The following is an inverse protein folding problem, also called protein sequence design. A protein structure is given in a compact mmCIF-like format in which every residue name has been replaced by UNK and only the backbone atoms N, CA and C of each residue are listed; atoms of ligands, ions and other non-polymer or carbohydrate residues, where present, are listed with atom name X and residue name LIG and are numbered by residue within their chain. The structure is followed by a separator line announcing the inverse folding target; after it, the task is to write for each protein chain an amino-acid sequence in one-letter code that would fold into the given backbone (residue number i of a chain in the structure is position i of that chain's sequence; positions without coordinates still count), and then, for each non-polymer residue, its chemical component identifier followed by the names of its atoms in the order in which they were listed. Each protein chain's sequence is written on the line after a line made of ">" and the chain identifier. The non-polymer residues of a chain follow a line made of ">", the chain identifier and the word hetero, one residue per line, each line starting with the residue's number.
data_IF_709709680554
#
_entry.id   IF_709709680554
#
_cell.length_a   1.000
_cell.length_b   1.000
_cell.length_c   1.000
_cell.angle_alpha   90.00
_cell.angle_beta   90.00
_cell.angle_gamma   90.00
#
_symmetry.space_group_name_H-M   'P 1'
#
loop_
_entity.id
_entity.type
_entity.pdbx_description
1 polymer ?
#
# COMPACT_ATOMS: atom_id res chain seq x y z
N UNK A 1 6.67 -74.35 -16.10
CA UNK A 1 6.10 -73.24 -17.28
C UNK A 1 5.16 -71.93 -16.69
N UNK A 2 5.80 -70.80 -16.16
CA UNK A 2 4.46 -70.04 -15.52
C UNK A 2 4.78 -69.07 -16.68
N UNK A 3 3.50 -68.48 -17.74
CA UNK A 3 3.40 -67.48 -18.72
C UNK A 3 2.97 -66.20 -17.84
N UNK A 4 4.05 -64.95 -17.81
CA UNK A 4 4.19 -63.86 -17.66
C UNK A 4 3.24 -62.71 -18.54
N UNK A 5 1.95 -62.35 -18.12
CA UNK A 5 0.94 -61.59 -18.51
C UNK A 5 1.51 -59.94 -18.31
N UNK A 6 2.23 -59.61 -18.36
CA UNK A 6 2.36 -57.92 -18.72
C UNK A 6 2.05 -57.20 -19.05
N UNK A 7 0.67 -56.36 -18.46
CA UNK A 7 -0.06 -55.59 -18.60
C UNK A 7 0.55 -54.19 -18.67
N UNK A 8 0.70 -53.53 -19.80
CA UNK A 8 1.15 -51.88 -19.52
C UNK A 8 0.45 -50.91 -19.16
N UNK A 9 0.25 -49.83 -18.26
CA UNK A 9 -0.82 -48.95 -17.97
C UNK A 9 -0.47 -48.29 -19.05
N UNK A 10 -1.89 -47.10 -18.80
CA UNK A 10 -2.38 -46.12 -19.70
C UNK A 10 -1.33 -45.08 -19.31
N UNK A 11 -1.20 -44.33 -20.38
CA UNK A 11 -0.39 -43.15 -20.67
C UNK A 11 -2.07 -41.95 -20.22
N UNK A 12 -1.28 -41.40 -18.97
CA UNK A 12 -1.88 -40.04 -18.51
C UNK A 12 -1.61 -38.70 -18.16
N UNK A 13 -0.06 -39.28 -18.21
CA UNK A 13 1.13 -37.74 -18.39
C UNK A 13 0.59 -37.05 -19.56
N UNK A 14 0.31 -37.18 -20.55
CA UNK A 14 0.42 -36.31 -22.09
C UNK A 14 -0.70 -35.16 -21.97
N UNK A 15 -2.31 -35.38 -21.24
CA UNK A 15 -3.20 -34.53 -21.19
C UNK A 15 -2.89 -33.05 -20.28
N UNK A 16 -2.16 -33.16 -19.12
CA UNK A 16 -2.01 -32.31 -18.34
C UNK A 16 -0.83 -31.30 -18.66
N UNK A 17 -0.04 -32.08 -19.43
CA UNK A 17 1.09 -31.27 -20.55
C UNK A 17 0.83 -30.44 -21.27
N UNK A 18 -0.26 -30.34 -22.05
CA UNK A 18 -1.01 -29.96 -23.36
C UNK A 18 -1.80 -28.51 -22.77
N UNK A 19 -2.56 -29.10 -21.24
CA UNK A 19 -2.93 -27.91 -20.45
C UNK A 19 -1.79 -26.69 -19.98
N UNK A 20 -0.82 -27.35 -19.30
CA UNK A 20 0.08 -26.47 -18.73
C UNK A 20 0.49 -25.44 -20.26
N UNK A 21 0.88 -26.21 -21.65
CA UNK A 21 1.14 -25.57 -22.71
C UNK A 21 0.44 -24.29 -23.35
N UNK A 22 -1.00 -24.75 -23.04
CA UNK A 22 -2.41 -23.60 -24.01
C UNK A 22 -2.44 -22.16 -22.49
N UNK A 23 -2.03 -22.60 -21.49
CA UNK A 23 -1.91 -22.02 -20.42
C UNK A 23 -0.93 -20.79 -20.25
N UNK A 24 0.27 -21.36 -20.67
CA UNK A 24 1.81 -20.65 -20.96
C UNK A 24 1.54 -19.63 -22.06
N UNK A 25 1.21 -20.59 -22.95
CA UNK A 25 0.77 -19.60 -24.30
C UNK A 25 -0.35 -18.77 -24.19
N UNK A 26 -1.47 -18.64 -23.47
CA UNK A 26 -2.57 -16.96 -22.80
C UNK A 26 -1.60 -16.54 -22.34
N UNK A 27 -0.95 -16.89 -21.32
CA UNK A 27 0.16 -15.69 -20.59
C UNK A 27 0.64 -14.86 -20.97
N UNK A 28 1.48 -15.54 -22.35
CA UNK A 28 2.36 -14.92 -23.12
C UNK A 28 1.86 -14.04 -23.87
N UNK A 29 0.40 -14.07 -24.71
CA UNK A 29 0.07 -13.55 -25.66
C UNK A 29 -1.06 -12.26 -25.18
N UNK A 30 -1.56 -12.15 -23.27
CA UNK A 30 -1.88 -11.37 -23.09
C UNK A 30 -0.64 -10.24 -22.69
N UNK A 31 0.01 -10.46 -22.02
CA UNK A 31 1.78 -9.57 -21.83
C UNK A 31 2.05 -9.15 -23.43
N UNK A 32 1.98 -9.48 -24.53
CA UNK A 32 2.21 -8.94 -25.50
C UNK A 32 1.26 -7.58 -26.08
N UNK A 33 -0.14 -8.46 -26.07
CA UNK A 33 -0.73 -7.64 -26.01
C UNK A 33 -1.39 -6.02 -25.11
N UNK A 34 -1.25 -6.51 -23.95
CA UNK A 34 -0.73 -5.49 -22.93
C UNK A 34 0.77 -4.30 -23.50
N UNK A 35 1.46 -4.87 -23.50
CA UNK A 35 2.46 -4.37 -23.96
C UNK A 35 2.36 -3.84 -24.99
N UNK A 36 1.74 -3.70 -26.40
CA UNK A 36 0.91 -3.04 -27.28
C UNK A 36 -0.04 -2.00 -26.73
N UNK A 37 -1.59 -2.62 -26.26
CA UNK A 37 -1.99 -1.32 -25.40
C UNK A 37 -1.12 -0.09 -24.88
N UNK A 38 -0.29 -0.82 -23.94
CA UNK A 38 0.39 0.04 -23.43
C UNK A 38 1.63 1.15 -24.23
N UNK A 39 1.96 0.68 -24.99
CA UNK A 39 2.76 1.81 -25.93
C UNK A 39 1.72 2.58 -26.57
N UNK A 40 0.68 2.26 -27.05
CA UNK A 40 -0.72 2.81 -27.66
C UNK A 40 -0.79 4.13 -26.46
N UNK A 41 -1.27 4.09 -25.68
CA UNK A 41 -1.55 4.75 -24.25
C UNK A 41 0.00 5.81 -24.27
N UNK A 42 0.92 5.45 -24.42
CA UNK A 42 1.77 6.13 -24.12
C UNK A 42 1.88 7.14 -25.16
N UNK A 43 2.07 7.05 -26.60
CA UNK A 43 2.15 7.42 -27.84
C UNK A 43 0.95 8.43 -27.15
N UNK A 44 -0.32 8.28 -27.29
CA UNK A 44 -1.63 9.40 -26.94
C UNK A 44 -1.65 10.36 -25.65
N UNK A 45 -0.54 9.88 -24.74
CA UNK A 45 -0.38 10.84 -23.74
C UNK A 45 0.88 11.97 -24.28
N UNK A 46 1.39 11.43 -24.97
CA UNK A 46 2.74 12.53 -25.31
C UNK A 46 2.23 13.29 -26.52
N UNK A 47 1.07 12.83 -27.78
CA UNK A 47 0.27 13.83 -28.34
C UNK A 47 -0.69 14.59 -27.97
N UNK A 48 -1.26 14.29 -27.54
CA UNK A 48 -2.29 15.43 -25.89
C UNK A 48 -1.59 16.12 -25.24
N UNK A 49 -0.19 15.91 -24.80
CA UNK A 49 0.58 17.10 -24.21
C UNK A 49 1.16 17.80 -24.85
N UNK A 50 1.43 17.08 -26.51
CA UNK A 50 2.41 18.53 -27.49
C UNK A 50 1.39 19.17 -27.63
N UNK A 51 -0.20 18.92 -28.12
CA UNK A 51 -1.53 19.62 -27.81
C UNK A 51 -1.71 20.38 -27.36
N UNK A 52 -1.73 20.47 -25.80
CA UNK A 52 -1.74 21.40 -24.65
C UNK A 52 -0.90 22.63 -24.61
N UNK A 53 1.38 22.17 -24.69
CA UNK A 53 1.47 23.04 -25.51
C UNK A 53 1.60 23.67 -26.20
N UNK A 54 1.09 23.60 -27.49
CA UNK A 54 0.65 24.35 -28.41
C UNK A 54 -1.10 25.75 -28.72
N UNK A 55 -1.61 25.01 -27.69
CA UNK A 55 -2.57 25.63 -27.05
C UNK A 55 -2.50 27.07 -26.51
N UNK A 56 -1.19 26.88 -25.99
CA UNK A 56 -0.95 28.09 -24.56
C UNK A 56 -0.29 29.08 -25.02
N UNK A 57 -1.29 30.19 -25.32
CA UNK A 57 -0.80 31.49 -25.77
C UNK A 57 0.77 31.87 -24.90
N UNK A 58 1.80 32.23 -25.80
CA UNK A 58 2.72 33.13 -25.02
C UNK A 58 2.54 34.28 -24.23
N UNK A 59 2.67 35.01 -23.24
CA UNK A 59 2.05 35.37 -22.69
C UNK A 59 2.81 36.84 -23.27
N UNK A 60 1.86 37.71 -23.79
CA UNK A 60 2.46 39.12 -23.99
C UNK A 60 2.53 39.69 -22.69
N UNK A 61 3.98 40.06 -22.37
CA UNK A 61 4.34 40.74 -21.77
C UNK A 61 3.79 42.34 -21.94
N UNK A 62 3.06 42.14 -20.97
CA UNK A 62 2.29 43.62 -20.47
C UNK A 62 2.98 44.41 -20.00
N UNK A 63 3.33 45.71 -20.02
CA UNK A 63 4.08 46.69 -19.59
C UNK A 63 3.39 46.97 -18.13
N UNK A 64 4.11 46.85 -17.18
CA UNK A 64 3.44 47.20 -15.61
C UNK A 64 3.29 48.85 -16.09
N UNK A 65 1.91 49.02 -15.25
CA UNK A 65 1.87 50.51 -14.81
C UNK A 65 1.98 50.72 -13.18
N UNK A 66 2.65 51.45 -12.81
CA UNK A 66 3.31 51.77 -11.44
C UNK A 66 2.17 52.53 -10.75
N UNK A 67 1.33 52.03 -9.79
CA UNK A 67 0.71 52.84 -8.99
C UNK A 67 0.62 52.37 -7.05
N UNK A 68 1.23 52.85 -6.65
CA UNK A 68 0.72 53.68 -5.24
C UNK A 68 0.31 53.23 -4.14
N UNK A 69 0.96 52.94 -2.98
CA UNK A 69 0.13 52.55 -1.58
C UNK A 69 -0.30 53.26 -0.94
N UNK A 70 -1.80 53.50 -0.87
CA UNK A 70 -2.13 53.94 0.34
C UNK A 70 -3.77 53.23 0.56
N UNK A 71 -3.76 53.21 1.96
CA UNK A 71 -4.93 53.36 2.73
C UNK A 71 -5.62 51.99 3.04
N UNK A 72 -5.48 51.56 4.35
CA UNK A 72 -6.07 50.90 5.38
C UNK A 72 -7.56 51.67 5.87
N UNK A 73 -8.27 50.94 6.04
CA UNK A 73 -9.35 50.66 7.36
C UNK A 73 -10.39 49.45 7.19
N UNK A 74 -10.53 49.40 9.22
CA UNK A 74 -10.89 48.37 9.90
C UNK A 74 -12.66 48.21 9.67
N UNK A 75 -12.81 46.76 9.88
CA UNK A 75 -14.10 46.31 10.94
C UNK A 75 -14.72 45.26 10.74
N UNK A 76 -14.70 44.38 12.29
CA UNK A 76 -15.20 44.27 13.39
C UNK A 76 -16.68 43.49 12.81
N UNK A 77 -17.10 42.49 13.60
CA UNK A 77 -17.13 41.91 14.08
C UNK A 77 -18.40 40.99 14.53
N UNK A 78 -18.45 40.16 15.44
CA UNK A 78 -19.66 38.67 15.87
C UNK A 78 -19.70 37.36 15.82
N UNK A 79 -19.52 36.51 16.48
CA UNK A 79 -19.78 36.16 17.40
C UNK A 79 -20.95 35.67 18.02
N UNK A 80 -21.27 33.91 17.90
CA UNK A 80 -22.18 33.45 18.76
C UNK A 80 -22.39 32.58 19.13
N UNK A 81 -21.94 31.85 20.58
CA UNK A 81 -21.57 31.13 21.71
C UNK A 81 -23.08 29.83 21.49
N UNK A 82 -23.06 28.70 21.75
CA UNK A 82 -23.54 27.63 22.93
C UNK A 82 -23.00 26.62 23.41
N UNK A 83 -23.22 26.33 24.65
CA UNK A 83 -22.88 26.03 25.79
C UNK A 83 -22.89 24.18 26.24
N UNK A 84 -22.36 23.62 26.35
CA UNK A 84 -22.24 22.13 27.14
C UNK A 84 -23.66 21.89 27.93
N UNK A 85 -24.02 20.76 28.85
CA UNK A 85 -23.15 20.04 30.04
C UNK A 85 -22.68 18.97 30.23
N UNK A 86 -21.41 18.27 31.13
CA UNK A 86 -21.52 17.66 31.97
C UNK A 86 -22.32 16.24 31.81
N UNK A 87 -21.84 14.71 32.25
CA UNK A 87 -21.20 14.29 33.16
C UNK A 87 -20.83 12.84 33.08
N UNK A 88 -19.25 12.16 34.04
CA UNK A 88 -18.97 10.77 34.19
C UNK A 88 -19.41 9.46 33.34
N UNK A 89 -18.53 8.99 33.41
CA UNK A 89 -17.35 7.85 34.66
C UNK A 89 -16.31 7.08 34.39
N UNK A 90 -15.29 6.94 35.72
CA UNK A 90 -14.23 6.57 35.39
C UNK A 90 -14.47 5.06 35.95
N UNK A 91 -13.64 4.03 35.01
CA UNK A 91 -13.13 2.63 35.56
C UNK A 91 -11.73 2.92 35.44
N UNK A 92 -10.43 2.55 36.36
CA UNK A 92 -9.38 1.85 36.60
C UNK A 92 -9.23 0.59 35.69
N UNK A 93 -8.37 0.51 35.03
CA UNK A 93 -7.89 -0.69 35.55
C UNK A 93 -5.95 -0.86 34.92
N UNK A 94 -5.46 -1.13 36.32
CA UNK A 94 -4.15 -1.28 36.06
C UNK A 94 -3.49 -2.69 35.33
N UNK A 95 -2.37 -2.74 33.98
CA UNK A 95 -1.34 -3.43 34.18
C UNK A 95 -0.36 -2.65 32.85
N UNK A 96 0.33 -2.52 33.48
CA UNK A 96 1.41 -2.57 32.29
C UNK A 96 2.74 -3.49 32.30
N UNK A 97 3.50 -3.94 31.66
CA UNK A 97 4.63 -4.32 31.83
C UNK A 97 5.47 -3.65 30.65
N UNK A 98 6.70 -3.42 31.40
CA UNK A 98 7.76 -2.24 30.90
C UNK A 98 8.47 -2.66 29.50
N UNK A 99 8.73 -2.05 28.77
CA UNK A 99 9.74 -1.56 27.79
C UNK A 99 11.04 -1.91 27.87
N UNK A 100 11.66 -3.03 27.24
CA UNK A 100 12.87 -3.35 27.30
C UNK A 100 13.75 -1.74 26.78
N UNK A 101 14.33 -1.49 28.15
CA UNK A 101 16.12 -0.41 27.64
C UNK A 101 17.16 -0.99 26.39
N UNK A 102 16.64 0.21 25.17
CA UNK A 102 18.13 0.74 24.52
C UNK A 102 19.65 0.69 25.05
N UNK A 103 20.37 0.01 24.23
CA UNK A 103 22.02 0.30 25.08
C UNK A 103 21.84 1.90 24.69
N UNK A 104 22.03 2.35 25.93
CA UNK A 104 23.06 3.91 25.46
C UNK A 104 24.52 3.65 25.51
N UNK A 105 24.74 4.63 23.88
CA UNK A 105 26.44 4.52 24.17
C UNK A 105 27.10 5.24 24.64
N UNK A 106 27.75 4.55 26.01
CA UNK A 106 28.84 5.28 26.78
C UNK A 106 30.10 5.75 25.92
N UNK A 107 30.62 7.20 26.15
CA UNK A 107 31.46 7.56 25.79
C UNK A 107 31.78 8.09 27.21
N UNK A 108 33.00 7.17 27.91
CA UNK A 108 33.90 7.42 28.93
C UNK A 108 35.13 8.32 28.98
N UNK A 109 35.71 9.48 28.49
CA UNK A 109 36.31 10.33 29.08
C UNK A 109 36.42 11.15 29.81
N UNK A 110 37.44 10.92 31.03
CA UNK A 110 38.63 11.15 32.09
C UNK A 110 38.24 12.78 32.43
N UNK A 111 37.96 12.64 33.72
CA UNK A 111 38.70 13.60 34.75
C UNK A 111 38.46 14.88 35.86
N UNK A 112 38.80 15.15 36.85
CA UNK A 112 39.15 15.82 37.83
C UNK A 112 38.25 17.57 37.95
N UNK A 113 38.15 17.75 39.16
CA UNK A 113 38.55 18.61 40.02
C UNK A 113 38.43 19.79 40.53
N UNK A 114 37.87 19.76 41.69
CA UNK A 114 37.73 21.09 42.93
C UNK A 114 36.83 22.45 42.38
N UNK A 115 36.09 22.30 43.88
CA UNK A 115 35.89 23.30 44.65
C UNK A 115 36.35 24.63 44.45
N UNK A 116 35.21 25.75 44.06
CA UNK A 116 35.10 26.79 45.32
C UNK A 116 33.88 28.06 44.92
N UNK A 117 33.67 28.91 46.09
CA UNK A 117 32.24 29.45 46.47
C UNK A 117 32.25 30.95 45.73
N UNK A 118 31.02 31.39 45.65
CA UNK A 118 30.71 32.92 45.19
C UNK A 118 30.11 33.60 44.46
N UNK A 119 28.74 34.28 44.79
CA UNK A 119 28.28 35.73 44.22
C UNK A 119 27.62 35.67 43.15
N UNK A 120 26.32 36.01 43.72
CA UNK A 120 24.78 36.52 42.84
C UNK A 120 25.49 37.82 41.99
N UNK A 121 24.97 37.51 40.71
CA UNK A 121 24.50 38.51 39.95
C UNK A 121 23.59 38.11 39.02
N UNK A 122 22.03 38.97 38.96
CA UNK A 122 21.03 38.46 37.99
C UNK A 122 21.57 38.43 36.53
N UNK A 123 21.81 37.31 35.59
CA UNK A 123 21.73 37.68 34.32
C UNK A 123 21.35 37.04 33.37
N UNK A 124 19.99 37.66 32.70
CA UNK A 124 18.79 36.85 31.77
C UNK A 124 19.55 35.99 30.92
N UNK A 125 19.29 34.81 32.28
CA UNK A 125 19.43 33.39 30.71
C UNK A 125 18.68 33.22 29.29
N UNK A 126 19.07 33.43 28.34
CA UNK A 126 18.46 32.88 26.85
C UNK A 126 17.98 31.94 26.88
N UNK A 127 16.68 31.70 26.72
CA UNK A 127 15.52 31.07 26.66
C UNK A 127 16.29 30.44 25.28
N UNK A 128 17.05 29.87 24.93
CA UNK A 128 16.86 29.35 23.85
C UNK A 128 16.65 27.69 24.48
N UNK A 129 15.46 27.27 24.05
CA UNK A 129 14.94 26.39 23.87
C UNK A 129 15.27 25.45 22.13
N UNK A 130 16.32 24.95 22.84
CA UNK A 130 17.14 23.90 21.51
C UNK A 130 15.67 22.99 21.39
N UNK A 131 15.32 23.39 19.84
CA UNK A 131 14.25 22.26 19.78
C UNK A 131 15.07 20.90 19.33
N UNK A 132 15.00 20.13 19.99
CA UNK A 132 15.52 18.82 19.81
C UNK A 132 14.92 18.29 18.59
N UNK A 133 15.63 18.48 17.75
CA UNK A 133 15.63 17.98 16.34
C UNK A 133 15.49 16.82 16.21
N UNK A 134 13.88 15.71 16.69
CA UNK A 134 14.14 14.38 16.27
C UNK A 134 15.07 13.79 15.20
N UNK A 135 16.21 13.33 15.27
CA UNK A 135 16.80 12.94 14.01
C UNK A 135 16.03 11.57 12.93
N UNK A 136 15.16 12.14 12.08
CA UNK A 136 14.66 11.11 11.38
C UNK A 136 15.45 10.28 11.21
N UNK A 137 15.43 8.93 11.09
CA UNK A 137 16.16 8.07 10.82
C UNK A 137 15.79 7.49 9.48
N UNK A 138 16.20 7.37 8.58
CA UNK A 138 15.47 6.75 7.51
C UNK A 138 15.36 5.34 7.66
N UNK A 139 13.91 4.68 6.55
CA UNK A 139 14.04 3.22 6.90
C UNK A 139 14.83 2.48 5.93
N UNK A 140 15.00 1.20 6.59
CA UNK A 140 15.87 0.20 5.81
C UNK A 140 15.34 0.03 4.31
N UNK A 141 16.39 -0.03 3.21
CA UNK A 141 15.99 -0.24 1.41
C UNK A 141 16.23 -1.74 1.43
N UNK A 142 16.12 -2.15 0.39
CA UNK A 142 16.79 -2.98 -0.09
C UNK A 142 18.00 -2.90 -1.96
N UNK A 143 19.23 -3.70 -1.85
CA UNK A 143 19.78 -3.58 -3.18
C UNK A 143 19.49 -4.21 -4.19
N UNK A 144 18.86 -4.13 -5.18
CA UNK A 144 18.76 -4.62 -6.81
C UNK A 144 19.52 -5.51 -7.18
N UNK A 145 18.74 -7.06 -6.76
CA UNK A 145 19.96 -8.40 -7.16
C UNK A 145 18.66 -9.15 -7.89
N UNK A 146 19.58 -9.58 -9.78
CA UNK A 146 18.49 -10.58 -10.66
C UNK A 146 17.24 -10.11 -10.78
N UNK A 147 16.99 -8.97 -11.36
CA UNK A 147 15.44 -8.31 -11.72
C UNK A 147 14.53 -8.67 -9.70
N UNK A 148 15.63 -8.20 -8.84
CA UNK A 148 14.41 -8.23 -7.71
C UNK A 148 13.31 -7.24 -7.13
N UNK A 149 13.41 -5.84 -8.40
CA UNK A 149 12.92 -4.60 -8.37
C UNK A 149 11.19 -4.37 -7.44
N UNK A 150 10.34 -5.53 -8.22
CA UNK A 150 8.97 -5.80 -7.34
C UNK A 150 9.28 -6.48 -6.08
N UNK A 151 10.11 -6.93 -5.60
CA UNK A 151 10.52 -7.49 -3.97
C UNK A 151 11.05 -6.36 -3.20
N UNK A 152 11.90 -5.45 -4.15
CA UNK A 152 12.73 -4.75 -3.24
C UNK A 152 11.70 -3.20 -3.19
N UNK A 153 10.53 -3.39 -4.01
CA UNK A 153 9.61 -1.97 -3.57
C UNK A 153 8.76 -2.37 -2.52
N UNK A 154 8.43 -3.86 -2.34
CA UNK A 154 7.60 -4.06 -1.38
C UNK A 154 8.45 -4.50 -0.03
N UNK A 155 9.43 -4.99 0.63
CA UNK A 155 9.97 -5.31 1.48
C UNK A 155 10.55 -4.15 2.49
N UNK A 156 10.67 -2.52 1.81
CA UNK A 156 10.90 -1.64 2.63
C UNK A 156 9.14 -1.18 3.60
N UNK A 157 8.22 -1.24 2.48
CA UNK A 157 7.28 -0.90 2.65
C UNK A 157 6.60 -1.86 4.20
N UNK A 158 7.02 -3.30 4.08
CA UNK A 158 6.29 -4.54 5.20
C UNK A 158 7.00 -4.11 5.93
N UNK A 159 8.71 -4.05 6.09
CA UNK A 159 9.48 -3.76 7.30
C UNK A 159 9.34 -2.73 8.04
N UNK A 160 8.70 -1.71 7.39
CA UNK A 160 8.36 0.14 8.06
C UNK A 160 7.23 0.11 8.92
N UNK A 161 6.42 -1.40 8.01
CA UNK A 161 4.39 -1.66 8.96
C UNK A 161 4.94 -2.06 9.80
N UNK A 162 6.13 -3.41 9.89
CA UNK A 162 5.93 -3.96 10.75
C UNK A 162 6.96 -3.42 12.20
N UNK A 163 8.06 -2.38 12.13
CA UNK A 163 8.71 -1.49 12.56
C UNK A 163 7.77 -0.64 13.44
N UNK A 164 6.26 -0.59 13.11
CA UNK A 164 5.82 0.49 14.09
C UNK A 164 5.00 -0.22 15.35
N UNK A 165 4.84 -1.07 15.02
CA UNK A 165 4.53 -2.27 16.71
C UNK A 165 4.88 -3.80 16.10
N UNK A 166 5.96 -4.41 16.28
CA UNK A 166 6.56 -5.94 16.26
C UNK A 166 5.51 -7.00 16.42
N UNK A 167 4.96 -6.65 17.55
CA UNK A 167 4.31 -7.81 18.40
C UNK A 167 2.72 -8.16 17.74
N UNK A 168 2.19 -6.90 17.55
CA UNK A 168 0.97 -6.58 16.78
C UNK A 168 1.24 -7.47 15.45
N UNK A 169 2.18 -6.64 14.51
CA UNK A 169 2.71 -7.32 13.48
C UNK A 169 3.05 -8.70 13.21
N UNK A 170 3.68 -8.95 13.77
CA UNK A 170 3.97 -10.59 13.75
C UNK A 170 2.81 -11.31 14.39
N UNK A 171 1.85 -10.83 15.20
CA UNK A 171 0.54 -11.77 14.97
C UNK A 171 -0.38 -11.75 13.62
N UNK A 172 -0.13 -10.70 12.96
CA UNK A 172 -1.11 -10.60 11.79
C UNK A 172 -0.63 -10.80 10.87
N UNK A 173 0.55 -10.74 10.46
CA UNK A 173 1.69 -11.67 9.75
C UNK A 173 1.34 -13.17 9.40
N UNK A 174 1.68 -13.43 11.04
CA UNK A 174 1.20 -14.93 11.30
C UNK A 174 -0.42 -15.95 10.86
N UNK A 175 -1.51 -14.51 10.93
CA UNK A 175 -2.30 -15.10 10.61
C UNK A 175 -2.72 -15.32 9.04
N UNK A 176 -2.30 -14.34 8.68
CA UNK A 176 -2.32 -14.12 7.28
C UNK A 176 -2.10 -15.54 6.39
N UNK A 177 -0.59 -15.66 6.52
CA UNK A 177 -0.11 -16.84 5.50
C UNK A 177 1.14 -17.45 6.54
N UNK A 178 1.74 -18.34 5.85
CA UNK A 178 3.27 -18.72 6.00
C UNK A 178 4.32 -18.09 5.44
N UNK A 179 3.67 -17.53 4.42
CA UNK A 179 5.04 -16.53 3.82
C UNK A 179 5.48 -15.05 4.62
N UNK A 180 4.04 -14.66 5.02
CA UNK A 180 4.04 -13.86 5.80
C UNK A 180 4.29 -13.72 7.29
N UNK A 181 4.45 -15.12 7.94
CA UNK A 181 5.26 -15.46 8.87
C UNK A 181 6.64 -15.40 8.74
N UNK A 182 7.08 -16.09 7.78
CA UNK A 182 8.49 -16.04 7.22
C UNK A 182 9.22 -14.79 7.63
N UNK A 183 8.15 -13.76 6.72
CA UNK A 183 9.19 -12.61 6.27
C UNK A 183 8.97 -11.46 8.08
N UNK A 184 7.91 -11.80 8.84
CA UNK A 184 8.29 -11.58 10.20
C UNK A 184 8.93 -11.55 11.17
N UNK A 185 9.55 -13.19 10.91
CA UNK A 185 10.54 -13.62 11.57
C UNK A 185 11.86 -13.58 10.69
N UNK A 186 12.15 -12.74 9.69
CA UNK A 186 13.13 -12.26 9.10
C UNK A 186 13.21 -11.05 9.31
N UNK A 187 12.13 -10.24 9.39
CA UNK A 187 12.20 -8.65 10.54
C UNK A 187 12.97 -8.50 11.60
N UNK A 188 12.37 -9.34 12.44
CA UNK A 188 12.68 -9.34 13.87
C UNK A 188 14.48 -9.89 13.46
N UNK A 189 14.84 -10.70 12.63
CA UNK A 189 16.09 -10.88 12.64
C UNK A 189 17.39 -9.91 12.30
N UNK A 190 16.25 -9.26 11.10
CA UNK A 190 17.01 -7.64 11.06
C UNK A 190 17.33 -6.73 12.01
N UNK A 191 16.27 -6.89 13.04
CA UNK A 191 15.80 -6.00 13.68
C UNK A 191 17.35 -6.03 14.85
N UNK A 192 17.21 -7.29 15.00
CA UNK A 192 18.39 -7.93 16.00
C UNK A 192 19.84 -7.78 15.27
N UNK A 193 20.06 -7.05 14.18
CA UNK A 193 21.42 -7.12 13.63
C UNK A 193 22.21 -8.39 13.11
N UNK A 194 20.92 -9.65 13.21
CA UNK A 194 21.35 -11.17 12.49
C UNK A 194 21.19 -11.45 11.24
N UNK A 195 20.93 -10.77 10.37
CA UNK A 195 20.28 -10.93 8.70
C UNK A 195 20.50 -9.46 8.59
N UNK A 196 20.87 -9.31 7.01
CA UNK A 196 20.32 -8.25 6.30
C UNK A 196 19.03 -8.23 5.47
N UNK A 197 18.19 -6.88 5.47
CA UNK A 197 16.67 -6.70 4.77
C UNK A 197 16.74 -7.54 3.47
N UNK A 198 17.92 -7.38 2.63
CA UNK A 198 17.72 -8.48 1.08
C UNK A 198 18.13 -9.41 1.62
N UNK A 199 18.67 -10.37 2.70
CA UNK A 199 18.91 -11.83 2.98
C UNK A 199 17.33 -12.58 3.35
N UNK A 200 16.44 -11.76 3.90
CA UNK A 200 15.22 -11.88 3.86
C UNK A 200 14.21 -11.74 2.61
N UNK A 201 14.22 -11.14 2.00
CA UNK A 201 13.92 -10.95 0.68
C UNK A 201 14.36 -12.06 -0.51
N UNK A 202 15.86 -12.42 -0.46
CA UNK A 202 15.93 -13.54 -1.19
C UNK A 202 15.54 -14.76 -0.91
N UNK A 203 15.36 -15.05 1.00
CA UNK A 203 14.65 -16.28 1.11
C UNK A 203 13.09 -16.13 0.76
N UNK A 204 12.49 -15.00 0.44
CA UNK A 204 11.18 -15.16 0.24
C UNK A 204 10.99 -15.41 -1.13
N UNK A 205 11.98 -15.08 -1.90
CA UNK A 205 12.36 -15.52 -3.48
C UNK A 205 12.62 -16.75 -4.12
N UNK A 206 13.35 -17.21 -3.27
CA UNK A 206 13.48 -18.87 -3.30
C UNK A 206 12.76 -19.71 -2.96
N UNK A 207 11.65 -19.17 -2.06
CA UNK A 207 10.65 -20.29 -1.35
C UNK A 207 9.66 -20.14 -2.83
N UNK A 208 8.83 -19.11 -2.70
CA UNK A 208 8.10 -18.49 -3.99
C UNK A 208 8.27 -19.32 -5.63
N UNK A 209 10.06 -19.22 -5.70
CA UNK A 209 10.22 -20.28 -6.78
C UNK A 209 9.96 -21.46 -6.83
N UNK A 210 10.57 -22.15 -5.59
CA UNK A 210 9.93 -23.50 -5.55
C UNK A 210 9.00 -23.76 -5.14
N UNK A 211 7.63 -23.02 -5.11
CA UNK A 211 6.09 -23.22 -4.86
C UNK A 211 5.69 -23.19 -6.16
N UNK A 212 5.93 -22.04 -6.89
CA UNK A 212 5.16 -21.96 -8.50
C UNK A 212 6.39 -21.12 -9.28
N UNK A 213 7.12 -21.82 -9.76
CA UNK A 213 8.59 -21.92 -10.60
C UNK A 213 7.96 -21.00 -11.77
N UNK A 214 6.89 -21.01 -12.62
CA UNK A 214 5.92 -20.55 -13.48
C UNK A 214 5.95 -18.97 -13.54
N UNK A 215 5.45 -18.59 -11.78
CA UNK A 215 4.80 -17.44 -11.74
C UNK A 215 6.04 -16.66 -11.01
N UNK A 216 6.75 -17.63 -10.36
CA UNK A 216 8.09 -16.86 -9.55
C UNK A 216 9.68 -17.18 -9.95
N UNK A 217 9.75 -16.68 -11.47
CA UNK A 217 10.98 -17.49 -11.91
C UNK A 217 12.12 -16.90 -10.97
N UNK A 218 13.20 -17.34 -10.71
CA UNK A 218 14.90 -16.79 -9.91
C UNK A 218 15.36 -16.03 -11.30
N UNK A 219 15.45 -14.85 -11.02
CA UNK A 219 16.31 -14.01 -11.71
C UNK A 219 15.95 -13.44 -13.15
N UNK A 220 14.47 -13.34 -13.00
CA UNK A 220 13.69 -12.95 -14.30
C UNK A 220 12.34 -12.22 -13.64
N UNK A 221 11.72 -10.78 -14.06
CA UNK A 221 10.98 -10.08 -14.14
C UNK A 221 9.59 -11.11 -13.29
N UNK A 222 9.04 -10.36 -11.90
CA UNK A 222 7.97 -10.88 -11.44
C UNK A 222 7.00 -9.83 -11.13
N UNK A 223 6.00 -10.10 -11.60
CA UNK A 223 5.01 -8.95 -11.68
C UNK A 223 4.89 -8.71 -9.83
N UNK A 224 4.63 -7.45 -9.20
CA UNK A 224 4.33 -7.20 -7.71
C UNK A 224 3.07 -7.50 -7.55
N UNK A 225 2.13 -8.03 -8.11
CA UNK A 225 0.76 -8.14 -8.13
C UNK A 225 1.00 -9.69 -7.43
N UNK A 226 1.85 -10.38 -9.10
CA UNK A 226 1.73 -11.77 -8.25
C UNK A 226 2.42 -12.12 -6.73
N UNK A 227 2.88 -11.26 -6.86
CA UNK A 227 4.06 -11.61 -5.30
C UNK A 227 2.81 -11.35 -4.09
N UNK A 228 1.88 -9.96 -4.20
CA UNK A 228 1.02 -9.43 -3.15
C UNK A 228 -0.13 -10.47 -3.25
N UNK A 229 -0.25 -11.32 -4.74
CA UNK A 229 -1.26 -12.24 -4.63
C UNK A 229 -1.05 -13.22 -3.66
N UNK A 230 0.04 -14.00 -3.60
CA UNK A 230 0.02 -14.97 -2.74
C UNK A 230 0.69 -14.63 -1.19
N UNK A 231 0.90 -13.31 -1.34
CA UNK A 231 1.52 -12.25 0.29
C UNK A 231 0.08 -12.14 1.52
N UNK A 232 -1.14 -11.82 0.51
CA UNK A 232 -2.21 -11.14 1.29
C UNK A 232 -3.17 -12.33 1.33
N UNK A 233 -3.20 -13.21 0.87
CA UNK A 233 -4.07 -14.78 1.26
C UNK A 233 -4.17 -14.66 2.79
N UNK A 234 -5.44 -14.73 3.42
CA UNK A 234 -6.09 -14.95 4.35
C UNK A 234 -6.70 -16.30 4.62
N UNK A 235 -6.90 -16.19 5.90
CA UNK A 235 -7.56 -17.68 5.88
C UNK A 235 -8.97 -17.23 6.56
N UNK A 236 -9.41 -15.96 6.19
CA UNK A 236 -10.40 -15.34 6.68
C UNK A 236 -11.38 -15.06 5.84
N UNK A 237 -12.88 -15.12 5.34
CA UNK A 237 -13.18 -14.36 4.01
C UNK A 237 -13.10 -12.70 4.43
N UNK A 238 -12.61 -12.15 3.94
CA UNK A 238 -12.61 -11.07 3.90
C UNK A 238 -13.49 -9.93 3.28
N UNK A 239 -14.07 -10.48 2.05
CA UNK A 239 -15.11 -9.39 1.30
C UNK A 239 -16.10 -10.67 0.75
N UNK A 240 -17.25 -9.88 0.95
CA UNK A 240 -18.33 -10.67 -0.19
C UNK A 240 -18.82 -9.84 -1.02
N UNK A 241 -18.99 -10.42 -2.07
CA UNK A 241 -19.89 -10.56 -3.41
C UNK A 241 -21.18 -10.64 -3.44
N UNK A 242 -22.01 -9.87 -3.41
CA UNK A 242 -23.62 -9.90 -3.24
C UNK A 242 -24.11 -9.10 -4.85
N UNK A 243 -24.98 -10.00 -5.48
CA UNK A 243 -25.92 -9.81 -6.38
C UNK A 243 -27.07 -9.65 -6.43
N UNK A 244 -27.89 -8.46 -6.97
CA UNK A 244 -29.25 -8.04 -6.28
C UNK A 244 -29.75 -7.56 -7.89
N UNK A 245 -31.34 -8.22 -8.29
CA UNK A 245 -32.30 -7.79 -9.02
C UNK A 245 -32.35 -6.36 -8.80
N UNK A 246 -32.31 -5.38 -9.79
CA UNK A 246 -32.93 -3.94 -9.03
C UNK A 246 -34.64 -3.84 -9.08
N UNK A 247 -35.17 -4.58 -10.32
CA UNK A 247 -36.74 -4.38 -10.41
C UNK A 247 -37.29 -5.60 -9.18
N UNK A 248 -36.52 -6.68 -9.22
CA UNK A 248 -37.09 -7.60 -7.71
C UNK A 248 -36.41 -8.11 -6.53
N UNK A 249 -35.55 -7.18 -6.13
CA UNK A 249 -34.43 -7.25 -5.04
C UNK A 249 -35.02 -8.41 -4.26
N UNK A 250 -36.21 -9.06 -3.69
CA UNK A 250 -36.37 -9.79 -3.13
C UNK A 250 -37.19 -11.25 -3.59
N UNK A 251 -37.24 -10.83 -4.89
CA UNK A 251 -38.44 -11.99 -5.68
C UNK A 251 -37.49 -12.79 -6.26
N UNK A 252 -37.28 -12.41 -6.93
CA UNK A 252 -35.84 -12.81 -8.00
C UNK A 252 -34.54 -13.69 -7.07
N UNK A 253 -34.48 -15.32 -7.24
CA UNK A 253 -33.29 -15.60 -6.55
C UNK A 253 -32.16 -15.50 -7.53
N UNK A 254 -31.28 -14.57 -7.14
CA UNK A 254 -30.36 -14.43 -7.86
C UNK A 254 -29.48 -15.81 -8.10
N UNK A 255 -29.30 -16.47 -8.69
CA UNK A 255 -28.65 -18.08 -9.65
C UNK A 255 -27.91 -18.52 -8.55
N UNK A 256 -28.68 -20.10 -8.57
CA UNK A 256 -27.24 -20.70 -7.28
C UNK A 256 -25.81 -20.56 -7.80
N UNK A 257 -25.56 -19.79 -8.83
CA UNK A 257 -24.00 -19.88 -9.57
C UNK A 257 -23.54 -18.49 -9.19
N UNK A 258 -24.26 -17.40 -8.71
CA UNK A 258 -23.64 -16.09 -8.19
C UNK A 258 -24.37 -16.23 -6.73
N UNK A 259 -23.62 -17.46 -5.95
CA UNK A 259 -22.91 -17.96 -4.45
C UNK A 259 -21.97 -16.51 -4.26
N UNK A 260 -21.48 -16.05 -3.24
CA UNK A 260 -21.01 -15.22 -2.74
C UNK A 260 -19.51 -15.99 -3.07
N UNK A 261 -18.62 -15.10 -3.95
CA UNK A 261 -17.30 -15.82 -4.16
C UNK A 261 -16.86 -15.20 -2.65
N UNK A 262 -16.23 -16.11 -1.80
CA UNK A 262 -15.57 -15.11 -0.84
C UNK A 262 -14.09 -14.74 -1.37
N UNK A 263 -13.86 -13.61 -1.22
CA UNK A 263 -12.02 -13.25 -1.46
C UNK A 263 -12.27 -13.00 -0.09
N UNK A 264 -11.11 -14.00 0.20
CA UNK A 264 -9.92 -14.18 1.15
C UNK A 264 -8.51 -13.50 1.17
N UNK A 265 -8.35 -12.64 0.25
CA UNK A 265 -7.25 -11.55 -0.26
C UNK A 265 -7.51 -10.10 0.54
N UNK A 266 -6.69 -10.05 1.20
CA UNK A 266 -6.18 -8.38 1.42
C UNK A 266 -6.10 -7.29 0.63
N UNK A 267 -6.08 -8.12 -0.57
CA UNK A 267 -6.01 -7.11 -1.86
C UNK A 267 -7.02 -6.61 -2.63
N UNK A 268 -7.42 -5.55 -2.71
CA UNK A 268 -8.52 -4.79 -3.72
C UNK A 268 -8.25 -4.62 -4.97
N UNK A 269 -8.29 -5.03 -5.87
CA UNK A 269 -8.11 -4.80 -7.27
C UNK A 269 -9.38 -4.04 -8.17
N UNK A 270 -9.02 -3.05 -8.35
CA UNK A 270 -9.71 -1.85 -9.77
C UNK A 270 -9.73 -2.93 -10.99
N UNK A 271 -11.01 -2.37 -11.52
CA UNK A 271 -11.28 -3.60 -12.15
C UNK A 271 -11.90 -2.28 -13.91
N UNK A 272 -10.55 -1.63 -13.78
CA UNK A 272 -10.47 -0.59 -14.85
C UNK A 272 -11.30 0.42 -14.97
N UNK A 273 -11.50 0.95 -13.55
CA UNK A 273 -12.44 2.14 -13.50
C UNK A 273 -11.68 3.43 -13.19
N UNK A 274 -11.91 4.40 -13.83
CA UNK A 274 -10.85 5.64 -13.41
C UNK A 274 -11.75 6.41 -12.11
N UNK A 275 -11.13 6.09 -11.27
CA UNK A 275 -11.73 6.50 -9.93
C UNK A 275 -10.91 8.35 -9.67
N UNK A 276 -11.71 9.13 -8.71
CA UNK A 276 -11.23 10.17 -8.65
C UNK A 276 -10.18 10.02 -7.51
N UNK A 277 -10.50 9.03 -6.57
CA UNK A 277 -9.37 8.81 -5.23
C UNK A 277 -9.30 7.24 -5.07
N UNK A 278 -8.77 6.76 -4.04
CA UNK A 278 -8.75 5.50 -3.57
C UNK A 278 -10.24 5.59 -2.45
N UNK A 279 -10.56 6.86 -2.14
CA UNK A 279 -11.53 6.76 -1.15
C UNK A 279 -13.22 6.57 -2.35
N UNK A 280 -12.75 6.80 -3.72
CA UNK A 280 -13.69 7.14 -4.61
C UNK A 280 -13.97 5.72 -4.86
N UNK A 281 -12.83 5.06 -4.83
CA UNK A 281 -12.39 3.42 -5.51
C UNK A 281 -13.25 2.56 -4.18
N UNK A 282 -12.98 2.74 -2.96
CA UNK A 282 -14.07 2.24 -1.52
C UNK A 282 -15.28 2.67 -1.93
N UNK A 283 -15.80 3.81 -2.10
CA UNK A 283 -17.31 3.71 -2.15
C UNK A 283 -17.56 2.92 -3.37
N UNK A 284 -17.25 3.44 -4.65
CA UNK A 284 -17.72 2.50 -5.57
C UNK A 284 -17.90 1.05 -5.84
N UNK A 285 -16.72 0.28 -4.94
CA UNK A 285 -17.28 -0.98 -4.40
C UNK A 285 -17.71 -1.42 -3.37
N UNK A 286 -18.04 -0.21 -2.94
CA UNK A 286 -19.14 -0.99 -1.21
C UNK A 286 -20.79 -0.30 -1.69
N UNK A 287 -20.80 0.94 -2.99
CA UNK A 287 -22.35 0.93 -3.66
C UNK A 287 -22.52 -0.14 -4.81
N UNK A 288 -23.74 -0.05 -5.49
CA UNK A 288 -24.22 -0.77 -6.19
C UNK A 288 -24.20 -0.43 -7.45
N UNK A 289 -23.30 -1.23 -8.07
CA UNK A 289 -22.72 -1.31 -9.51
C UNK A 289 -23.79 -2.36 -10.73
N UNK A 290 -24.05 -2.01 -11.48
CA UNK A 290 -24.31 -2.64 -13.09
C UNK A 290 -23.36 -3.60 -12.82
N UNK A 291 -23.98 -4.99 -13.12
CA UNK A 291 -22.80 -5.72 -13.42
C UNK A 291 -22.73 -6.10 -14.97
N UNK A 292 -22.48 -6.90 -15.53
CA UNK A 292 -22.88 -7.65 -17.00
C UNK A 292 -23.68 -8.96 -16.82
N UNK A 293 -23.65 -9.45 -15.72
CA UNK A 293 -24.67 -10.12 -15.65
C UNK A 293 -26.21 -10.03 -15.63
N UNK A 294 -27.29 -10.63 -16.08
CA UNK A 294 -28.30 -10.29 -16.30
C UNK A 294 -29.11 -11.54 -15.23
N UNK A 295 -30.57 -10.95 -14.76
CA UNK A 295 -31.43 -11.62 -14.05
C UNK A 295 -31.78 -12.97 -14.73
N UNK A 296 -31.66 -13.69 -14.45
CA UNK A 296 -32.61 -14.90 -15.19
C UNK A 296 -34.30 -15.03 -15.30
N UNK A 297 -34.79 -14.11 -14.61
CA UNK A 297 -36.42 -14.09 -14.47
C UNK A 297 -36.98 -12.83 -15.63
N UNK A 298 -36.15 -11.80 -15.68
CA UNK A 298 -36.34 -10.26 -16.46
C UNK A 298 -35.74 -10.16 -16.98
N UNK A 299 -34.61 -10.59 -17.06
CA UNK A 299 -33.82 -10.02 -17.82
C UNK A 299 -32.58 -8.60 -17.67
N UNK A 300 -32.89 -7.96 -16.26
CA UNK A 300 -32.46 -7.35 -15.92
C UNK A 300 -31.31 -6.98 -15.58
N UNK A 301 -30.29 -6.23 -15.62
CA UNK A 301 -29.15 -6.04 -15.24
C UNK A 301 -28.80 -6.08 -14.24
N UNK A 302 -28.07 -7.18 -13.15
CA UNK A 302 -27.96 -7.00 -11.66
C UNK A 302 -27.13 -6.02 -10.95
N UNK A 303 -27.18 -5.82 -9.85
CA UNK A 303 -26.52 -4.95 -9.17
C UNK A 303 -25.74 -5.77 -8.50
N UNK A 304 -24.54 -5.46 -8.53
CA UNK A 304 -23.69 -5.99 -7.93
C UNK A 304 -23.07 -4.99 -6.69
N UNK A 305 -22.73 -5.61 -5.28
CA UNK A 305 -22.03 -5.15 -4.23
C UNK A 305 -20.75 -5.71 -3.38
N UNK A 306 -20.32 -5.16 -3.22
CA UNK A 306 -19.05 -5.96 -1.72
C UNK A 306 -19.41 -5.39 -0.62
N UNK A 307 -19.29 -5.82 0.46
CA UNK A 307 -19.09 -6.14 1.49
C UNK A 307 -17.90 -6.82 2.45
N UNK A 308 -17.45 -5.62 2.97
CA UNK A 308 -16.80 -6.51 4.13
C UNK A 308 -16.92 -7.11 5.62
N UNK A 309 -16.51 -8.53 5.21
CA UNK A 309 -17.40 -9.45 6.19
C UNK A 309 -15.75 -9.26 7.46
N UNK A 310 -14.65 -9.74 7.11
CA UNK A 310 -13.66 -9.66 8.05
C UNK A 310 -12.61 -8.13 7.85
N UNK A 311 -12.33 -7.45 7.81
CA UNK A 311 -11.86 -5.75 7.88
C UNK A 311 -10.38 -6.27 8.18
N UNK A 312 -9.37 -6.79 7.52
CA UNK A 312 -8.18 -6.89 7.54
C UNK A 312 -6.80 -5.74 8.51
N UNK A 313 -6.04 -5.83 8.96
CA UNK A 313 -5.37 -4.64 9.41
C UNK A 313 -4.91 -3.75 8.64
N UNK A 314 -3.85 -5.03 7.50
CA UNK A 314 -3.02 -4.60 6.68
C UNK A 314 -4.61 -4.73 4.74
N UNK A 315 -4.60 -3.68 4.08
CA UNK A 315 -5.50 -3.60 2.85
C UNK A 315 -4.08 -2.91 2.01
N UNK A 316 -4.17 -3.47 0.33
CA UNK A 316 -3.62 -3.31 -0.26
C UNK A 316 -4.51 -2.78 -1.37
N UNK A 317 -4.35 -1.68 -2.02
CA UNK A 317 -5.21 -1.43 -3.27
C UNK A 317 -4.75 -1.55 -4.61
N UNK A 318 -4.64 -2.54 -5.70
CA UNK A 318 -4.17 -2.47 -6.55
C UNK A 318 -5.12 -2.16 -7.88
N UNK A 319 -4.10 -0.95 -8.95
CA UNK A 319 -5.18 -0.32 -9.55
C UNK A 319 -4.65 -0.87 -11.05
N UNK A 320 -4.57 -1.59 -11.29
CA UNK A 320 -4.55 -2.94 -12.56
C UNK A 320 -4.59 -2.33 -13.89
N UNK A 321 -3.61 -0.74 -13.71
CA UNK A 321 -3.27 0.39 -15.04
C UNK A 321 -4.19 1.61 -15.06
N UNK A 322 -5.14 1.26 -14.17
CA UNK A 322 -6.04 2.63 -13.94
C UNK A 322 -5.74 3.34 -12.48
N UNK A 323 -4.54 4.66 -12.74
CA UNK A 323 -4.01 4.72 -11.38
C UNK A 323 -5.19 5.87 -11.14
N UNK A 324 -5.52 5.85 -9.46
CA UNK A 324 -6.82 6.80 -9.70
C UNK A 324 -6.24 8.45 -9.16
N UNK A 325 -7.30 9.31 -10.01
CA UNK A 325 -6.61 10.76 -9.68
C UNK A 325 -5.56 11.08 -8.48
N UNK A 326 -6.60 10.55 -7.29
CA UNK A 326 -5.72 10.90 -6.25
C UNK A 326 -5.13 9.80 -4.93
N UNK A 327 -4.50 9.48 -4.25
CA UNK A 327 -3.83 8.27 -3.42
C UNK A 327 -4.18 9.06 -1.66
N UNK A 328 -5.62 9.04 -1.29
CA UNK A 328 -5.98 9.46 -0.13
C UNK A 328 -5.06 9.12 1.39
N UNK A 329 -4.55 9.57 1.86
CA UNK A 329 -3.82 9.63 3.25
C UNK A 329 -4.83 8.45 3.90
N UNK A 330 -5.67 8.30 3.81
CA UNK A 330 -6.58 8.28 4.87
C UNK A 330 -7.95 8.11 3.93
N UNK A 331 -8.65 6.67 4.74
CA UNK A 331 -9.70 5.95 3.36
C UNK A 331 -10.84 5.42 5.31
N UNK A 332 -12.10 5.49 4.54
CA UNK A 332 -12.67 4.87 5.51
C UNK A 332 -13.37 3.57 5.13
N UNK A 333 -13.56 2.33 5.64
CA UNK A 333 -13.93 0.96 5.42
C UNK A 333 -14.97 1.03 6.53
N UNK A 334 -16.21 0.78 5.90
CA UNK A 334 -17.17 0.13 6.49
C UNK A 334 -17.18 -1.33 6.30
N UNK A 335 -16.91 -2.07 7.70
CA UNK A 335 -17.52 -3.46 8.03
C UNK A 335 -19.01 -3.90 7.98
N UNK A 336 -18.97 -4.57 9.02
CA UNK A 336 -20.49 -5.53 9.69
C UNK A 336 -21.52 -4.28 10.14
N UNK A 337 -20.58 -3.87 11.22
CA UNK A 337 -21.62 -3.17 12.14
C UNK A 337 -20.50 -1.57 12.64
N UNK A 338 -19.23 -1.59 12.13
CA UNK A 338 -18.35 -0.36 12.60
C UNK A 338 -17.56 0.01 11.39
N UNK A 339 -17.16 1.44 11.35
CA UNK A 339 -16.30 1.69 10.64
C UNK A 339 -15.20 1.75 11.15
N UNK A 340 -14.04 1.39 10.21
CA UNK A 340 -12.81 1.27 9.69
C UNK A 340 -12.12 2.41 9.29
N UNK A 341 -10.73 2.93 10.23
CA UNK A 341 -10.20 4.30 9.64
C UNK A 341 -9.12 3.66 9.01
N UNK A 342 -8.34 3.75 7.67
CA UNK A 342 -6.74 3.34 7.79
C UNK A 342 -6.23 4.46 7.27
N UNK A 343 -4.98 3.91 7.60
CA UNK A 343 -3.86 5.53 6.89
C UNK A 343 -2.75 5.22 5.93
N UNK A 344 -2.21 5.35 5.11
CA UNK A 344 -1.57 5.49 3.75
C UNK A 344 0.30 4.81 4.18
N UNK A 345 0.24 3.68 4.41
CA UNK A 345 2.03 3.60 4.91
C UNK A 345 2.81 3.44 3.45
N UNK A 346 2.30 2.77 2.11
CA UNK A 346 3.30 3.08 1.39
C UNK A 346 2.68 3.30 0.21
N UNK A 347 3.54 3.37 -0.53
CA UNK A 347 2.65 3.16 -2.42
C UNK A 347 4.21 2.67 -3.41
N UNK A 348 3.79 1.79 -4.01
CA UNK A 348 4.20 0.86 -5.27
C UNK A 348 4.16 2.11 -6.65
N UNK A 349 5.20 2.10 -7.29
CA UNK A 349 5.22 2.72 -8.88
C UNK A 349 5.89 1.80 -9.82
N UNK A 350 5.24 1.85 -10.82
CA UNK A 350 5.69 1.61 -11.78
C UNK A 350 6.10 2.32 -13.10
N UNK A 351 7.45 2.11 -13.90
CA UNK A 351 7.59 2.81 -14.67
C UNK A 351 9.13 2.47 -14.95
N UNK A 352 9.32 2.77 -16.80
CA UNK A 352 10.52 2.09 -17.58
C UNK A 352 10.83 0.70 -17.39
N UNK A 353 10.21 -0.15 -17.34
CA UNK A 353 10.46 -1.63 -16.98
C UNK A 353 10.72 -1.45 -14.90
N UNK A 354 10.91 -0.93 -14.36
CA UNK A 354 11.19 -0.80 -13.11
C UNK A 354 10.44 -0.36 -11.85
N UNK A 355 9.93 -1.11 -11.02
CA UNK A 355 9.16 -0.52 -9.41
C UNK A 355 10.27 -0.03 -8.34
N UNK A 356 9.52 0.78 -8.26
CA UNK A 356 10.23 1.77 -7.15
C UNK A 356 8.78 2.05 -5.72
N UNK A 357 9.12 2.57 -4.66
CA UNK A 357 7.99 2.63 -3.67
C UNK A 357 8.15 4.15 -2.85
N UNK A 358 7.33 4.28 -2.73
CA UNK A 358 7.19 5.69 -1.25
C UNK A 358 7.02 5.09 -0.13
N UNK A 359 6.99 5.52 1.14
CA UNK A 359 6.84 5.12 2.85
C UNK A 359 6.54 5.75 3.40
N UNK A 360 5.60 5.91 3.91
CA UNK A 360 5.33 7.12 4.75
C UNK A 360 5.29 6.59 6.37
N UNK A 361 6.38 7.21 7.21
CA UNK A 361 6.26 6.84 8.67
C UNK A 361 5.25 7.81 9.08
N UNK A 362 5.15 7.35 10.70
CA UNK A 362 4.28 7.52 11.86
C UNK A 362 3.97 8.98 11.93
N UNK A 363 5.36 9.68 11.60
CA UNK A 363 5.70 11.31 11.34
C UNK A 363 4.78 11.94 10.18
N UNK A 364 3.83 11.08 9.51
CA UNK A 364 3.89 11.21 8.09
C UNK A 364 5.22 12.04 7.32
N UNK A 365 6.29 11.40 7.34
CA UNK A 365 7.74 11.74 6.54
C UNK A 365 7.55 10.58 4.97
N UNK A 366 7.94 11.27 4.32
CA UNK A 366 7.80 10.36 3.16
C UNK A 366 9.42 10.21 2.56
N UNK A 367 9.44 9.10 2.37
CA UNK A 367 10.98 8.41 1.88
C UNK A 367 11.03 7.25 0.49
N UNK A 368 11.62 8.02 -0.07
CA UNK A 368 11.59 7.39 -1.72
C UNK A 368 12.43 6.44 -1.46
N UNK A 369 12.52 4.90 -2.27
CA UNK A 369 13.40 4.07 -2.69
C UNK A 369 13.15 3.93 -3.70
N UNK A 370 14.15 3.73 -4.90
CA UNK A 370 14.31 3.76 -5.92
C UNK A 370 14.66 2.32 -6.26
N UNK A 371 14.53 1.34 -5.85
CA UNK A 371 14.13 0.05 -5.65
C UNK A 371 15.90 -0.74 -6.51
N UNK A 372 16.56 0.40 -6.69
CA UNK A 372 18.66 -0.02 -6.95
C UNK A 372 19.43 -0.26 -5.91
N UNK A 373 19.32 0.75 -5.37
CA UNK A 373 20.28 0.83 -3.60
C UNK A 373 19.42 0.91 -3.26
N UNK A 374 19.93 0.60 -1.75
CA UNK A 374 19.46 0.00 -0.43
C UNK A 374 19.16 1.64 -0.01
N UNK A 375 19.82 2.83 -0.39
CA UNK A 375 19.60 4.17 0.36
C UNK A 375 18.05 4.56 0.21
N UNK A 376 17.36 5.11 1.32
CA UNK A 376 16.45 5.88 1.17
C UNK A 376 16.79 7.54 0.64
N UNK A 377 15.97 8.22 -0.14
CA UNK A 377 15.78 9.47 -0.45
C UNK A 377 14.79 10.26 0.50
N UNK A 378 15.00 11.16 1.54
CA UNK A 378 13.94 12.18 1.79
C UNK A 378 13.67 12.87 1.11
N UNK A 379 12.28 13.13 0.96
CA UNK A 379 10.93 14.01 0.29
C UNK A 379 10.65 14.98 1.01
N UNK A 380 11.13 14.79 2.66
CA UNK A 380 10.26 15.57 3.20
C UNK A 380 8.73 15.09 3.87
N UNK A 381 7.88 15.68 4.27
CA UNK A 381 6.69 15.42 5.30
C UNK A 381 5.59 15.52 3.98
N UNK A 382 4.59 14.77 3.42
CA UNK A 382 3.28 15.06 2.92
C UNK A 382 3.21 15.93 3.08
N UNK A 383 2.55 16.86 2.32
CA UNK A 383 1.81 18.50 2.38
C UNK A 383 0.51 17.68 1.36
N UNK A 384 -0.07 18.78 2.02
CA UNK A 384 -2.26 18.22 1.28
C UNK A 384 -2.08 18.20 0.03
N UNK A 385 -1.13 18.60 -1.01
CA UNK A 385 -1.13 19.07 -2.03
C UNK A 385 -0.49 17.99 -2.88
N UNK A 386 0.61 17.36 -2.05
CA UNK A 386 1.71 16.41 -2.69
C UNK A 386 1.18 15.29 -3.57
N UNK A 387 1.12 14.99 -4.92
CA UNK A 387 0.57 13.88 -5.67
C UNK A 387 1.28 12.82 -5.44
N UNK A 388 0.57 11.71 -4.71
CA UNK A 388 1.32 10.36 -4.53
C UNK A 388 1.09 9.73 -5.66
N UNK A 389 0.45 10.05 -6.67
CA UNK A 389 0.20 9.32 -8.00
C UNK A 389 0.69 9.22 -8.43
N UNK A 390 1.81 9.70 -8.99
CA UNK A 390 3.07 9.72 -9.85
C UNK A 390 4.57 9.99 -9.11
N UNK A 391 5.22 8.85 -9.48
CA UNK A 391 6.98 9.91 -8.64
C UNK A 391 7.67 9.81 -10.20
N UNK A 392 8.34 10.67 -10.04
CA UNK A 392 9.20 10.81 -11.77
C UNK A 392 8.31 10.51 -12.89
N UNK A 393 8.33 9.39 -13.62
CA UNK A 393 8.12 9.15 -14.65
C UNK A 393 7.39 7.64 -14.71
N UNK A 394 6.92 7.56 -13.60
CA UNK A 394 6.30 5.76 -12.87
C UNK A 394 5.35 6.63 -12.37
N UNK A 395 4.09 5.41 -12.71
CA UNK A 395 2.63 5.60 -12.37
C UNK A 395 2.54 4.87 -11.04
N UNK A 396 1.83 5.02 -9.81
CA UNK A 396 1.15 4.48 -9.15
C UNK A 396 0.51 3.25 -9.56
N UNK A 397 0.98 2.12 -8.57
CA UNK A 397 0.28 0.60 -9.33
C UNK A 397 -0.42 -0.15 -7.69
N UNK A 398 -0.12 0.11 -6.76
CA UNK A 398 -0.47 -0.15 -5.62
C UNK A 398 0.02 0.84 -4.38
N UNK A 399 -1.14 0.89 -3.61
CA UNK A 399 -1.00 1.30 -1.89
C UNK A 399 -1.61 1.00 -0.94
N UNK A 400 -0.94 0.71 0.30
CA UNK A 400 -0.67 0.14 1.28
C UNK A 400 -1.32 0.41 2.29
N UNK A 401 -2.24 0.49 2.99
CA UNK A 401 -3.05 1.11 4.01
C UNK A 401 -2.92 0.19 5.27
N UNK A 402 -3.18 0.68 6.33
CA UNK A 402 -2.97 -0.42 8.21
C UNK A 402 -4.05 0.46 8.76
N UNK A 403 -4.97 -0.59 9.54
CA UNK A 403 -5.93 0.37 10.03
C UNK A 403 -5.19 1.13 11.24
N UNK A 404 -5.93 1.87 12.09
CA UNK A 404 -5.79 2.98 13.08
C UNK A 404 -6.21 2.27 13.76
N UNK A 405 -5.25 1.71 14.93
CA UNK A 405 -5.75 1.15 16.30
C UNK A 405 -5.92 2.13 17.46
#
# INVERSE_FOLDING_TARGET
>A
MAVYTGTVPPRKESRTLFASIKLTKEKWRRTREWKAINQQYERLVREKMDELKMQSPVPRQLDAPTIDMHSVIVSQGSQSSESFPRRLQKTRFNSTPSPLSRPILQSDDLSRGSTDSGHDSGVALPNNKRRVSLSIVPPLGTSWKNNSCAYDCLFPILYSIWLRDPQHWDAVFREMNTFLHMISRGFERVFRYSTTLDAVRDSLRERLARYDPDTFPMGEFTDLQDILNELLVAPKVILFQRMRCPEHPNTHPVSRDTMPSPHNRAMIRDYGMVHASVSAMVDTLTHRMLSSRRCEKCDARLLEMFRFHDVPDLLVFEFAGTTPGMIDRVIQIKGENERFQFELVGVAYYGHEHYTCRIIDGHSHIWHHNAISARMEDEGRVLDEQSLTFVENSTAVAAFYTKRT
#
